data_IF_647242577843
#
_entry.id   IF_647242577843
#
_cell.length_a   1.000
_cell.length_b   1.000
_cell.length_c   1.000
_cell.angle_alpha   90.00
_cell.angle_beta   90.00
_cell.angle_gamma   90.00
#
_symmetry.space_group_name_H-M   'P 1'
#
loop_
_entity.id
_entity.type
_entity.pdbx_description
1 polymer ?
#
# COMPACT_ATOMS: atom_id res chain seq x y z
N UNK A 1 -12.68 4.70 -5.96
CA UNK A 1 -13.30 4.23 -7.31
C UNK A 1 -14.09 2.46 -6.89
N UNK A 2 -12.97 1.38 -6.28
CA UNK A 2 -13.85 0.34 -6.71
C UNK A 2 -15.15 -0.06 -5.37
N UNK A 3 -15.10 1.31 -4.56
CA UNK A 3 -16.00 1.58 -3.65
C UNK A 3 -17.52 2.28 -4.36
N UNK A 4 -17.47 3.03 -4.93
CA UNK A 4 -17.93 3.76 -5.78
C UNK A 4 -18.32 2.88 -7.35
N UNK A 5 -17.90 2.29 -7.51
CA UNK A 5 -18.08 0.72 -8.76
C UNK A 5 -19.32 -0.18 -7.79
N UNK A 6 -18.90 -0.67 -7.15
CA UNK A 6 -19.48 -1.51 -5.87
C UNK A 6 -21.08 -0.99 -5.85
N UNK A 7 -21.30 -0.27 -5.51
CA UNK A 7 -22.42 0.75 -5.58
C UNK A 7 -23.24 0.91 -6.96
N UNK A 8 -22.60 1.15 -7.81
CA UNK A 8 -23.37 1.02 -9.12
C UNK A 8 -23.43 -0.33 -9.45
N UNK A 9 -22.91 -1.33 -9.11
CA UNK A 9 -23.34 -2.78 -9.13
C UNK A 9 -24.47 -3.43 -8.25
N UNK A 10 -24.89 -2.83 -7.42
CA UNK A 10 -25.34 -3.28 -6.23
C UNK A 10 -25.17 -3.88 -5.56
N UNK A 11 -23.51 -4.52 -5.39
CA UNK A 11 -22.75 -4.30 -4.84
C UNK A 11 -22.54 -4.30 -3.43
N UNK A 12 -22.68 -4.66 -2.14
CA UNK A 12 -22.45 -4.56 -1.14
C UNK A 12 -21.61 -4.81 -0.35
N UNK A 13 -20.20 -4.60 -0.49
CA UNK A 13 -18.79 -4.34 -0.03
C UNK A 13 -18.38 -3.39 0.39
N UNK A 14 -17.80 -3.71 1.50
CA UNK A 14 -17.78 -2.67 2.94
C UNK A 14 -16.49 -2.10 2.43
N UNK A 15 -15.85 -0.53 2.65
CA UNK A 15 -15.51 0.53 2.33
C UNK A 15 -13.95 -0.21 3.19
N UNK A 16 -14.07 -1.31 4.43
CA UNK A 16 -13.04 -1.55 4.65
C UNK A 16 -12.12 -2.19 3.76
N UNK A 17 -13.01 -3.27 2.99
CA UNK A 17 -12.52 -4.29 1.93
C UNK A 17 -11.23 -3.69 0.83
N UNK A 18 -12.36 -1.97 0.39
CA UNK A 18 -11.80 -1.57 -0.68
C UNK A 18 -10.55 -0.55 -0.21
N UNK A 19 -10.40 -0.26 1.09
CA UNK A 19 -9.46 0.16 1.41
C UNK A 19 -8.38 -0.98 1.89
N UNK A 20 -8.13 -2.05 2.13
CA UNK A 20 -7.55 -3.04 2.44
C UNK A 20 -7.33 -3.73 1.00
N UNK A 21 -7.89 -3.58 0.14
CA UNK A 21 -7.75 -4.06 -1.69
C UNK A 21 -6.67 -3.24 -2.20
N UNK A 22 -6.89 -1.65 -2.03
CA UNK A 22 -6.12 -0.67 -2.29
C UNK A 22 -4.79 -0.67 -1.83
N UNK A 23 -4.22 -0.97 -0.43
CA UNK A 23 -3.12 -1.09 -0.02
C UNK A 23 -2.52 -2.31 -0.51
N UNK A 24 -2.95 -3.36 -0.72
CA UNK A 24 -2.39 -4.27 -1.06
C UNK A 24 -2.06 -4.19 -3.04
N UNK A 25 -2.95 -3.40 -3.34
CA UNK A 25 -2.44 -3.07 -4.86
C UNK A 25 -1.70 -1.74 -5.19
N UNK A 26 -1.65 -1.16 -4.18
CA UNK A 26 -0.54 0.24 -4.18
C UNK A 26 0.75 0.45 -4.23
N UNK A 27 1.97 -0.50 -3.83
CA UNK A 27 3.01 -0.59 -4.04
C UNK A 27 3.27 -0.90 -5.76
N UNK A 28 4.38 -0.07 -6.09
CA UNK A 28 4.96 0.05 -7.56
C UNK A 28 5.52 -0.35 -7.92
N UNK A 29 5.68 -0.82 -9.16
CA UNK A 29 6.84 -1.22 -10.10
C UNK A 29 8.47 -0.41 -10.75
N UNK A 30 9.32 -0.28 -9.21
CA UNK A 30 10.43 0.58 -9.80
C UNK A 30 11.31 -0.06 -10.86
N UNK A 31 11.41 -1.28 -11.12
CA UNK A 31 12.50 -2.27 -12.02
C UNK A 31 11.77 -1.57 -13.07
N UNK A 32 10.74 -1.46 -13.72
CA UNK A 32 10.11 -1.41 -14.75
C UNK A 32 10.40 0.02 -15.28
N UNK A 33 10.20 1.02 -13.88
CA UNK A 33 10.91 2.44 -14.00
C UNK A 33 12.31 2.81 -14.50
N UNK A 34 13.08 1.98 -13.25
CA UNK A 34 14.00 1.74 -13.70
C UNK A 34 15.14 1.28 -14.86
N UNK A 35 14.27 0.31 -15.67
CA UNK A 35 14.73 0.18 -17.14
C UNK A 35 14.59 1.21 -18.16
N UNK A 36 13.78 1.77 -17.87
CA UNK A 36 13.03 3.22 -18.69
C UNK A 36 13.94 4.50 -18.37
N UNK A 37 14.17 4.48 -17.21
CA UNK A 37 15.72 5.42 -16.68
C UNK A 37 17.28 5.15 -17.66
N UNK A 38 16.93 3.93 -17.55
CA UNK A 38 18.37 3.88 -18.02
C UNK A 38 18.69 3.59 -19.68
N UNK A 39 17.28 3.37 -20.09
CA UNK A 39 17.52 3.57 -21.64
C UNK A 39 17.65 4.93 -21.84
N UNK A 40 16.90 5.85 -21.27
CA UNK A 40 17.16 7.29 -21.27
C UNK A 40 18.59 7.91 -21.44
N UNK A 41 19.39 7.50 -20.68
CA UNK A 41 20.51 7.68 -20.21
C UNK A 41 20.36 8.52 -19.10
N UNK A 42 18.98 8.42 -18.39
CA UNK A 42 19.06 9.67 -17.49
C UNK A 42 19.94 9.68 -16.11
N UNK A 43 19.85 11.11 -15.51
CA UNK A 43 21.00 10.92 -14.69
C UNK A 43 20.79 9.89 -12.93
N UNK A 44 21.97 9.51 -12.50
CA UNK A 44 21.84 8.35 -11.60
C UNK A 44 21.01 8.64 -10.40
N UNK A 45 20.86 10.31 -9.81
CA UNK A 45 19.83 10.97 -9.23
C UNK A 45 18.54 10.76 -9.45
N UNK A 46 18.41 10.55 -10.77
CA UNK A 46 16.80 10.10 -10.81
C UNK A 46 16.23 8.41 -10.62
N UNK A 47 17.77 7.84 -10.77
CA UNK A 47 17.26 6.27 -10.16
C UNK A 47 17.31 6.37 -9.22
N UNK A 48 18.16 6.76 -7.94
CA UNK A 48 17.34 6.76 -6.58
C UNK A 48 16.67 7.59 -6.44
N UNK A 49 16.27 8.86 -6.37
CA UNK A 49 14.60 9.46 -6.21
C UNK A 49 13.69 8.29 -6.35
N UNK A 50 13.45 7.83 -7.52
CA UNK A 50 12.65 6.85 -8.01
C UNK A 50 12.42 5.13 -7.13
N UNK A 51 13.93 4.53 -7.02
CA UNK A 51 14.26 3.86 -6.03
C UNK A 51 13.58 4.34 -4.34
N UNK A 52 13.93 5.21 -3.70
CA UNK A 52 13.27 5.82 -2.45
C UNK A 52 11.82 6.14 -2.84
N UNK A 53 11.40 6.50 -3.48
CA UNK A 53 10.16 6.56 -3.64
C UNK A 53 9.69 5.32 -3.49
N UNK A 54 9.17 4.09 -4.66
CA UNK A 54 8.94 3.03 -4.62
C UNK A 54 9.43 2.26 -3.09
N UNK A 55 10.49 2.31 -2.48
CA UNK A 55 10.52 1.60 -1.09
C UNK A 55 9.77 2.59 0.06
N UNK A 56 9.69 3.85 -0.02
CA UNK A 56 8.78 4.80 1.07
C UNK A 56 6.85 3.99 0.41
N UNK A 57 7.04 3.96 -0.76
CA UNK A 57 5.73 3.49 -1.14
C UNK A 57 4.96 2.28 -0.63
N UNK A 58 6.22 1.29 -0.81
CA UNK A 58 6.16 -0.41 -0.36
C UNK A 58 5.94 -0.41 0.86
N UNK A 59 6.62 0.60 2.02
CA UNK A 59 6.62 0.50 3.36
C UNK A 59 5.37 0.93 4.05
N UNK A 60 5.15 2.59 3.62
CA UNK A 60 3.40 2.61 3.70
C UNK A 60 2.43 1.77 3.35
N UNK A 61 2.40 1.12 2.05
CA UNK A 61 1.39 -0.05 1.68
C UNK A 61 0.85 -1.25 2.64
N UNK A 62 2.23 -1.88 3.04
CA UNK A 62 2.39 -2.78 4.29
C UNK A 62 2.13 -2.62 5.96
N UNK A 63 2.15 -0.80 5.75
CA UNK A 63 1.45 -0.58 6.96
C UNK A 63 0.37 -0.18 6.89
N UNK A 64 -0.45 0.08 5.91
CA UNK A 64 -1.47 0.40 5.76
C UNK A 64 -2.34 -1.14 5.73
N UNK A 65 -1.89 -2.08 4.69
CA UNK A 65 -2.28 -3.21 4.89
C UNK A 65 -2.53 -4.33 6.10
N UNK A 66 -1.61 -4.28 6.65
CA UNK A 66 -1.50 -5.00 7.90
C UNK A 66 -1.97 -4.53 9.48
N UNK A 67 -2.66 -3.03 9.36
CA UNK A 67 -3.28 -2.37 10.00
C UNK A 67 -4.98 -2.50 9.80
N UNK A 68 -5.35 -2.09 8.82
CA UNK A 68 -6.57 -2.51 7.84
C UNK A 68 -6.77 -3.86 8.44
N UNK A 69 -6.18 -4.74 7.90
CA UNK A 69 -6.27 -5.97 7.88
C UNK A 69 -6.46 -6.14 9.10
N UNK A 70 -5.75 -5.81 10.39
CA UNK A 70 -6.00 -6.59 11.80
C UNK A 70 -7.34 -6.23 12.63
N UNK A 71 -8.00 -4.72 11.89
CA UNK A 71 -8.82 -4.12 12.41
C UNK A 71 -10.33 -4.77 11.32
N UNK A 72 -10.27 -5.23 9.87
CA UNK A 72 -11.29 -6.41 9.97
C UNK A 72 -11.61 -7.82 9.84
N UNK A 73 -10.40 -8.61 10.45
CA UNK A 73 -10.21 -9.51 10.93
C UNK A 73 -10.09 -9.83 12.35
N UNK A 74 -9.27 -9.10 12.95
CA UNK A 74 -8.62 -9.28 14.37
C UNK A 74 -9.46 -8.13 15.02
N UNK A 75 -11.06 -7.76 14.99
CA UNK A 75 -11.33 -6.62 15.88
C UNK A 75 -10.70 -5.84 16.65
N UNK A 76 -9.42 -5.44 16.40
CA UNK A 76 -8.51 -4.41 16.70
C UNK A 76 -8.99 -3.01 16.88
N UNK A 77 -8.96 -2.19 17.34
CA UNK A 77 -8.91 -0.66 16.75
C UNK A 77 -8.20 -0.32 16.26
N UNK A 78 -8.25 0.65 15.08
CA UNK A 78 -7.20 0.89 14.63
C UNK A 78 -6.34 2.25 15.07
N UNK A 79 -5.58 1.71 16.16
CA UNK A 79 -4.78 2.89 16.79
C UNK A 79 -3.57 2.66 17.34
N UNK A 80 -2.66 4.07 16.95
CA UNK A 80 -0.79 4.05 16.79
C UNK A 80 -0.71 3.35 17.60
N UNK A 81 -1.18 3.10 19.01
CA UNK A 81 -0.47 1.62 19.84
C UNK A 81 -0.32 0.45 19.36
N UNK A 82 -1.57 0.56 19.12
CA UNK A 82 -2.16 -0.92 18.23
C UNK A 82 -1.70 -1.53 16.84
N UNK A 83 -1.23 -0.25 16.02
CA UNK A 83 -0.37 -0.46 14.59
C UNK A 83 1.27 -1.13 15.29
N UNK A 84 1.56 -0.22 16.50
CA UNK A 84 3.07 -0.39 16.87
C UNK A 84 3.20 -1.47 17.71
N UNK A 85 2.43 -1.96 18.64
CA UNK A 85 2.09 -3.33 18.87
C UNK A 85 1.68 -4.28 17.62
N UNK A 86 1.35 -4.20 16.64
CA UNK A 86 1.12 -5.02 15.48
C UNK A 86 2.73 -5.55 14.81
N UNK A 87 3.75 -4.62 14.80
CA UNK A 87 4.72 -4.66 14.50
C UNK A 87 6.04 -5.14 15.54
N UNK A 88 5.78 -4.74 16.36
CA UNK A 88 6.52 -5.22 17.53
C UNK A 88 6.84 -6.79 18.13
N UNK A 89 5.22 -7.12 17.67
CA UNK A 89 4.89 -8.50 18.06
C UNK A 89 5.15 -9.32 16.58
N UNK A 90 5.07 -9.04 15.87
CA UNK A 90 5.65 -9.69 14.62
C UNK A 90 7.04 -10.14 13.72
N UNK A 91 8.09 -9.24 14.50
CA UNK A 91 9.42 -9.59 14.49
C UNK A 91 9.41 -9.70 15.75
#
# INVERSE_FOLDING_TARGET
>A
MLYGISQLFGWHIDLIYCILFGALISPDDPIAVLAIIKNLKAPKRLAMQVEGESLFNDGIGLVIFTTVFAVAFGGQEPTAGGVLHLFLKKH
#
